data_IF_856597723888
#
_entry.id   IF_856597723888
#
_cell.length_a   1.000
_cell.length_b   1.000
_cell.length_c   1.000
_cell.angle_alpha   90.00
_cell.angle_beta   90.00
_cell.angle_gamma   90.00
#
_symmetry.space_group_name_H-M   'P 1'
#
loop_
_entity.id
_entity.type
_entity.pdbx_description
1 polymer ?
#
# COMPACT_ATOMS: atom_id res chain seq x y z
N UNK A 1 -16.94 10.13 7.34
CA UNK A 1 -18.00 10.00 7.61
C UNK A 1 -18.12 8.08 6.51
N UNK A 2 -18.55 7.39 7.55
CA UNK A 2 -18.89 6.13 7.08
C UNK A 2 -20.07 6.30 5.70
N UNK A 3 -19.15 5.14 4.69
CA UNK A 3 -19.76 5.67 3.41
C UNK A 3 -20.32 3.67 3.12
N UNK A 4 -21.17 3.13 2.05
CA UNK A 4 -20.53 1.99 1.40
C UNK A 4 -19.91 2.17 0.45
N UNK A 5 -19.42 0.35 0.46
CA UNK A 5 -18.45 0.12 -0.43
C UNK A 5 -18.20 1.09 -1.83
N UNK A 6 -19.97 0.55 -2.33
CA UNK A 6 -20.37 1.64 -3.89
C UNK A 6 -19.81 2.71 -3.66
N UNK A 7 -19.41 3.77 -3.10
CA UNK A 7 -19.80 5.00 -2.71
C UNK A 7 -18.03 5.63 -2.92
N UNK A 8 -17.03 4.38 -3.16
CA UNK A 8 -15.81 4.30 -3.26
C UNK A 8 -15.73 4.50 -4.54
N UNK A 9 -14.53 5.64 -5.18
CA UNK A 9 -14.39 5.57 -6.69
C UNK A 9 -14.09 4.57 -7.86
N UNK A 10 -14.63 4.13 -8.39
CA UNK A 10 -14.55 3.45 -9.53
C UNK A 10 -12.90 2.57 -9.44
N UNK A 11 -12.49 3.30 -9.75
CA UNK A 11 -11.25 3.48 -9.47
C UNK A 11 -9.99 2.44 -8.43
N UNK A 12 -10.61 2.74 -7.24
CA UNK A 12 -10.29 2.08 -5.85
C UNK A 12 -11.50 1.21 -5.71
N UNK A 13 -12.16 0.28 -6.40
CA UNK A 13 -13.29 -0.68 -6.15
C UNK A 13 -12.32 -1.68 -7.07
N UNK A 14 -12.02 -1.13 -8.52
CA UNK A 14 -11.21 -1.74 -9.41
C UNK A 14 -10.23 -2.27 -8.81
N UNK A 15 -9.18 -1.17 -7.96
CA UNK A 15 -7.98 -1.83 -7.57
C UNK A 15 -7.99 -2.84 -6.53
N UNK A 16 -8.57 -2.52 -5.58
CA UNK A 16 -9.02 -3.87 -4.68
C UNK A 16 -9.63 -5.21 -5.01
N UNK A 17 -10.41 -4.81 -6.31
CA UNK A 17 -10.79 -6.04 -6.83
C UNK A 17 -9.69 -6.95 -7.86
N UNK A 18 -9.51 -5.95 -8.24
CA UNK A 18 -7.50 -6.73 -8.84
C UNK A 18 -6.73 -7.18 -7.66
N UNK A 19 -6.69 -6.47 -6.65
CA UNK A 19 -5.22 -6.84 -5.62
C UNK A 19 -5.38 -7.60 -4.72
N UNK A 20 -7.13 -7.31 -4.37
CA UNK A 20 -7.16 -8.31 -3.04
C UNK A 20 -8.76 -8.80 -3.02
N UNK A 21 -8.66 -10.14 -4.44
CA UNK A 21 -9.85 -10.43 -4.94
C UNK A 21 -10.69 -11.12 -4.06
N UNK A 22 -10.14 -11.49 -2.53
CA UNK A 22 -10.75 -12.83 -1.86
C UNK A 22 -11.09 -12.20 -0.57
N UNK A 23 -10.70 -10.83 -0.69
CA UNK A 23 -10.76 -9.99 0.99
C UNK A 23 -11.81 -9.04 0.99
N UNK A 24 -13.38 -9.11 1.50
CA UNK A 24 -14.31 -8.47 1.40
C UNK A 24 -13.73 -7.31 2.25
N UNK A 25 -14.16 -6.66 1.66
CA UNK A 25 -14.31 -4.51 2.50
C UNK A 25 -15.48 -5.00 3.78
N UNK A 26 -14.49 -4.23 4.86
CA UNK A 26 -15.46 -4.66 6.37
C UNK A 26 -15.63 -3.66 6.67
N UNK A 27 -14.91 -2.01 5.68
CA UNK A 27 -15.52 -0.96 6.30
C UNK A 27 -14.82 -0.22 5.22
N UNK A 28 -15.52 1.05 5.01
CA UNK A 28 -15.00 2.39 3.67
C UNK A 28 -15.46 3.63 4.88
N UNK A 29 -14.48 4.39 4.37
CA UNK A 29 -14.88 6.07 5.14
C UNK A 29 -14.24 7.45 4.15
N UNK A 30 -14.90 7.96 4.08
CA UNK A 30 -14.78 8.95 3.20
C UNK A 30 -14.53 10.33 4.20
N UNK A 31 -13.23 10.99 3.61
CA UNK A 31 -12.79 11.77 4.22
C UNK A 31 -12.82 13.12 3.45
N UNK A 32 -12.22 14.41 4.26
CA UNK A 32 -12.15 15.84 3.71
C UNK A 32 -11.49 15.30 2.09
N UNK A 33 -10.23 14.71 2.19
CA UNK A 33 -8.86 14.52 1.25
C UNK A 33 -9.11 13.62 0.80
N UNK A 34 -9.23 12.67 1.27
CA UNK A 34 -8.91 11.21 1.04
C UNK A 34 -10.13 9.95 1.41
N UNK A 35 -10.02 8.56 1.12
CA UNK A 35 -10.65 7.82 1.54
C UNK A 35 -10.21 6.78 2.41
N UNK A 36 -10.37 6.20 3.46
CA UNK A 36 -9.88 4.74 4.24
C UNK A 36 -11.04 3.89 3.77
N UNK A 37 -10.50 2.58 3.46
CA UNK A 37 -10.84 1.20 3.45
C UNK A 37 -10.36 0.37 4.19
N UNK A 38 -10.75 -0.34 5.49
CA UNK A 38 -10.18 -1.78 6.02
C UNK A 38 -10.79 -2.99 5.00
N UNK A 39 -9.79 -3.72 4.97
CA UNK A 39 -10.36 -5.20 4.29
C UNK A 39 -10.58 -6.18 5.64
N UNK A 40 -11.33 -7.27 5.47
CA UNK A 40 -11.79 -8.05 6.52
C UNK A 40 -10.13 -8.97 6.90
N UNK A 41 -9.17 -9.06 6.18
CA UNK A 41 -8.20 -9.30 6.75
C UNK A 41 -7.25 -8.59 7.79
N UNK A 42 -7.74 -7.07 7.80
CA UNK A 42 -6.74 -6.12 8.87
C UNK A 42 -5.94 -4.95 7.52
N UNK A 43 -5.87 -5.33 6.69
CA UNK A 43 -5.29 -4.40 5.69
C UNK A 43 -6.20 -3.10 5.21
N UNK A 44 -5.47 -2.47 5.58
CA UNK A 44 -5.89 -0.65 5.52
C UNK A 44 -5.68 -0.18 4.47
N UNK A 45 -6.24 0.16 3.22
CA UNK A 45 -5.90 1.04 2.19
C UNK A 45 -6.18 2.58 2.46
N UNK A 46 -5.39 3.56 2.44
CA UNK A 46 -5.63 4.76 2.26
C UNK A 46 -5.52 5.12 0.29
N UNK A 47 -6.51 6.10 -0.19
CA UNK A 47 -7.03 6.38 -1.66
C UNK A 47 -7.10 7.99 -1.27
N UNK A 48 -6.75 8.36 -2.31
CA UNK A 48 -6.78 10.00 -2.61
C UNK A 48 -7.96 10.15 -3.22
N UNK A 49 -8.57 11.05 -3.30
CA UNK A 49 -9.94 11.20 -3.89
C UNK A 49 -9.93 11.05 -5.10
N UNK A 50 -9.24 10.93 -5.82
CA UNK A 50 -9.09 10.39 -7.45
C UNK A 50 -9.11 8.76 -7.37
N UNK A 51 -9.02 7.99 -6.53
CA UNK A 51 -9.16 6.88 -6.39
C UNK A 51 -7.82 6.18 -6.47
N UNK A 52 -6.71 6.86 -6.57
CA UNK A 52 -5.78 6.30 -6.67
C UNK A 52 -5.07 5.87 -5.19
N UNK A 53 -4.31 4.69 -5.17
CA UNK A 53 -4.09 4.36 -3.38
C UNK A 53 -2.81 5.12 -3.54
N UNK A 54 -3.08 5.33 -2.03
CA UNK A 54 -1.82 6.41 -1.08
C UNK A 54 -1.02 5.08 -0.39
N UNK A 55 -1.78 4.77 0.41
CA UNK A 55 -1.19 4.10 1.33
C UNK A 55 -1.50 2.68 1.49
N UNK A 56 -0.73 1.66 1.73
CA UNK A 56 -1.31 0.04 2.11
C UNK A 56 -0.78 -0.26 3.49
N UNK A 57 -1.56 -0.47 4.39
CA UNK A 57 -0.82 -1.19 5.56
C UNK A 57 -1.36 -2.62 6.32
N UNK A 58 -0.17 -3.57 6.38
CA UNK A 58 -1.13 -4.54 6.63
C UNK A 58 -0.25 -5.44 7.76
N UNK A 59 -0.79 -5.10 8.39
CA UNK A 59 -0.36 -5.74 10.08
C UNK A 59 0.16 -6.92 9.88
N UNK A 60 -0.66 -7.74 9.48
CA UNK A 60 -0.83 -9.00 10.02
C UNK A 60 -0.25 -10.13 8.76
N UNK A 61 0.11 -9.96 7.62
CA UNK A 61 0.73 -10.74 6.62
C UNK A 61 1.45 -10.00 5.92
N UNK A 62 1.81 -10.30 4.68
CA UNK A 62 3.06 -9.79 4.21
C UNK A 62 2.10 -9.68 2.92
N UNK A 63 2.81 -7.91 2.57
CA UNK A 63 1.98 -7.75 1.02
C UNK A 63 2.80 -7.93 -0.24
N UNK A 64 2.65 -8.38 -1.01
CA UNK A 64 2.52 -8.65 -2.46
C UNK A 64 3.60 -7.56 -3.03
N UNK A 65 4.84 -7.82 -3.24
CA UNK A 65 6.09 -6.90 -4.12
C UNK A 65 5.41 -6.55 -5.83
N UNK A 66 4.20 -7.40 -5.91
CA UNK A 66 3.73 -7.07 -7.46
C UNK A 66 2.71 -5.73 -7.17
N UNK A 67 2.42 -4.99 -6.12
CA UNK A 67 1.78 -3.68 -5.80
C UNK A 67 2.74 -2.95 -6.46
N UNK A 68 4.19 -2.95 -6.15
CA UNK A 68 5.76 -2.10 -6.71
C UNK A 68 5.62 -1.93 -7.52
N UNK A 69 6.55 -0.94 -8.78
CA UNK A 69 6.63 -1.30 -9.83
C UNK A 69 7.87 -2.04 -9.66
N UNK A 70 8.01 -2.76 -11.29
CA UNK A 70 9.16 -3.41 -10.99
C UNK A 70 10.92 -3.34 -10.64
N UNK A 71 11.22 -2.18 -11.02
CA UNK A 71 12.52 -1.44 -11.08
C UNK A 71 12.42 -1.43 -9.32
N UNK A 72 11.34 -0.98 -8.41
CA UNK A 72 11.49 -0.67 -7.12
C UNK A 72 11.40 -2.06 -6.42
N UNK A 73 10.72 -3.08 -6.73
CA UNK A 73 10.46 -4.59 -6.07
C UNK A 73 11.83 -5.33 -6.32
N UNK A 74 12.07 -4.95 -7.54
CA UNK A 74 13.51 -5.65 -8.05
C UNK A 74 14.94 -4.57 -6.91
N UNK A 75 14.85 -3.62 -6.64
CA UNK A 75 15.95 -2.80 -5.97
C UNK A 75 15.75 -3.59 -4.29
N UNK A 76 14.62 -3.48 -3.57
CA UNK A 76 14.05 -3.68 -2.69
C UNK A 76 14.47 -5.55 -2.39
N UNK A 77 14.25 -6.43 -3.10
CA UNK A 77 14.83 -7.81 -3.03
C UNK A 77 16.24 -7.74 -3.23
N UNK A 78 16.90 -7.13 -3.81
CA UNK A 78 18.52 -6.92 -4.36
C UNK A 78 18.70 -6.95 -2.65
N UNK A 79 18.50 -5.83 -1.87
CA UNK A 79 18.67 -5.23 -0.22
C UNK A 79 18.40 -5.91 0.54
N UNK A 80 17.04 -6.39 0.77
CA UNK A 80 16.73 -7.46 1.39
C UNK A 80 15.77 -8.31 0.80
N UNK A 81 16.50 -9.22 0.55
CA UNK A 81 15.59 -10.94 -0.02
C UNK A 81 15.02 -11.39 0.26
N UNK A 82 15.02 -11.27 2.00
CA UNK A 82 14.15 -12.27 2.61
C UNK A 82 13.33 -11.36 3.50
N UNK A 83 12.65 -10.19 3.49
CA UNK A 83 12.09 -9.15 4.40
C UNK A 83 11.24 -9.44 3.69
N UNK A 84 9.58 -9.21 4.76
CA UNK A 84 8.68 -8.95 4.06
C UNK A 84 7.52 -7.93 4.37
N UNK A 85 7.49 -6.96 3.08
CA UNK A 85 6.79 -5.85 3.15
C UNK A 85 5.32 -5.93 4.18
N UNK A 86 5.20 -5.16 5.46
CA UNK A 86 4.43 -4.38 6.02
C UNK A 86 3.54 -3.27 6.04
N UNK A 87 3.49 -2.37 4.99
CA UNK A 87 3.31 -1.11 4.34
C UNK A 87 4.07 -0.57 3.70
N UNK A 88 3.23 0.16 2.78
CA UNK A 88 3.71 0.97 1.36
C UNK A 88 2.96 2.31 1.38
N UNK A 89 3.86 3.12 0.92
CA UNK A 89 3.54 4.49 1.34
C UNK A 89 3.89 5.14 0.02
N UNK A 90 2.89 5.84 -1.26
CA UNK A 90 3.76 6.36 -2.00
C UNK A 90 3.91 7.87 -2.32
N UNK A 91 5.00 8.08 -2.60
CA UNK A 91 5.76 9.63 -1.77
C UNK A 91 5.19 10.33 -3.54
N UNK A 92 5.53 11.91 -3.77
CA UNK A 92 6.04 12.03 -4.91
C UNK A 92 6.36 11.76 -6.33
N UNK A 93 7.77 11.04 -5.46
CA UNK A 93 8.65 10.67 -6.51
C UNK A 93 9.24 9.25 -6.25
N UNK A 94 8.88 8.26 -4.90
CA UNK A 94 9.36 7.23 -4.67
C UNK A 94 8.23 6.70 -3.86
N UNK A 95 8.99 5.47 -3.15
CA UNK A 95 7.78 5.03 -2.19
C UNK A 95 8.82 4.31 -0.98
N UNK A 96 8.05 4.55 0.11
CA UNK A 96 8.14 4.50 1.40
C UNK A 96 7.99 2.89 1.89
N UNK A 97 8.43 2.12 2.17
CA UNK A 97 8.18 0.33 2.61
C UNK A 97 8.79 0.14 3.62
N UNK A 98 8.11 -0.25 4.50
CA UNK A 98 8.04 -0.66 6.09
C UNK A 98 8.00 -2.47 6.00
N UNK A 99 9.16 -2.89 6.35
CA UNK A 99 9.63 -4.14 6.18
C UNK A 99 9.56 -4.73 7.90
N UNK A 100 9.52 -6.22 7.55
CA UNK A 100 9.12 -7.18 8.90
C UNK A 100 11.06 -7.03 9.72
N UNK A 101 11.78 -6.65 9.62
CA UNK A 101 13.01 -6.83 9.85
C UNK A 101 13.29 -5.01 10.36
N UNK A 102 12.23 -4.20 10.83
CA UNK A 102 12.50 -3.05 11.45
C UNK A 102 12.83 -2.17 10.60
N UNK A 103 12.92 -2.00 9.64
CA UNK A 103 13.12 -1.25 8.68
C UNK A 103 12.67 -0.23 7.83
N UNK A 104 12.52 1.32 7.64
CA UNK A 104 12.13 1.23 7.03
C UNK A 104 12.63 1.91 5.35
N UNK A 105 12.22 1.17 4.11
CA UNK A 105 13.50 1.63 2.48
C UNK A 105 12.70 2.92 2.41
N UNK A 106 13.70 3.96 1.49
CA UNK A 106 12.82 4.43 0.48
C UNK A 106 13.73 4.24 -0.87
N UNK A 107 12.86 4.11 -2.20
CA UNK A 107 13.20 4.04 -3.30
C UNK A 107 12.42 4.54 -4.43
N UNK A 108 13.45 5.36 -4.78
CA UNK A 108 12.76 5.75 -6.11
C UNK A 108 11.85 5.36 -7.08
N UNK A 109 11.17 5.77 -8.06
CA UNK A 109 9.92 5.26 -8.73
C UNK A 109 10.85 4.75 -9.78
N UNK A 110 12.13 4.44 -10.10
CA UNK A 110 12.72 3.99 -11.02
C UNK A 110 13.89 3.35 -10.46
N UNK A 111 13.58 3.07 -8.78
CA UNK A 111 14.44 1.77 -8.10
C UNK A 111 15.79 2.26 -7.67
N UNK A 112 16.04 3.87 -7.62
CA UNK A 112 17.20 3.85 -6.57
C UNK A 112 16.69 4.29 -5.17
N UNK A 113 17.88 3.48 -4.35
CA UNK A 113 17.29 3.37 -2.61
C UNK A 113 17.84 4.81 -2.41
N UNK A 114 17.26 5.43 -1.84
CA UNK A 114 17.19 6.89 -1.66
C UNK A 114 18.08 6.98 -0.19
N UNK A 115 17.69 6.18 0.63
CA UNK A 115 17.98 5.87 2.22
C UNK A 115 17.30 5.11 3.16
N UNK A 116 17.16 4.88 4.40
CA UNK A 116 16.49 4.35 5.20
C UNK A 116 17.15 4.48 6.86
N UNK A 117 15.94 3.99 7.19
CA UNK A 117 15.90 4.47 8.86
C UNK A 117 14.95 3.09 9.43
N UNK A 118 15.58 3.25 11.19
CA UNK A 118 14.73 2.10 11.67
C UNK A 118 13.97 2.69 12.82
N UNK A 119 12.63 1.76 12.57
CA UNK A 119 11.52 1.85 13.40
C UNK A 119 11.47 1.94 14.80
#
# INVERSE_FOLDING_TARGET
>A
MVIQPSGLPKAAQDFIKKSFPNDPILYAEQNRKDFDVALQSGIEIEFFINGEWKEIKSPYQPLSATLLPNAVSNALKQKYPQASILKIEKQYSSYEISLDNRREIYISNNGEVLGEKLD
#
